data_IF_720475635650
#
_entry.id   IF_720475635650
#
_cell.length_a   1.000
_cell.length_b   1.000
_cell.length_c   1.000
_cell.angle_alpha   90.00
_cell.angle_beta   90.00
_cell.angle_gamma   90.00
#
_symmetry.space_group_name_H-M   'P 1'
#
loop_
_entity.id
_entity.type
_entity.pdbx_description
1 polymer ?
#
# COMPACT_ATOMS: atom_id res chain seq x y z
N UNK A 1 36.33 4.06 28.61
CA UNK A 1 35.34 4.14 29.33
C UNK A 1 34.63 4.75 28.14
N UNK A 2 34.11 5.77 27.21
CA UNK A 2 33.69 6.03 26.63
C UNK A 2 33.18 5.76 25.29
N UNK A 3 34.49 4.99 24.88
CA UNK A 3 34.31 4.32 23.37
C UNK A 3 33.79 3.13 23.87
N UNK A 4 34.03 2.10 24.94
CA UNK A 4 33.62 1.04 25.55
C UNK A 4 32.01 1.25 25.71
N UNK A 5 31.27 2.54 26.34
CA UNK A 5 29.88 2.28 26.62
C UNK A 5 29.36 2.34 24.90
N UNK A 6 29.75 3.15 24.15
CA UNK A 6 29.24 3.49 23.27
C UNK A 6 29.29 1.76 22.16
N UNK A 7 30.08 1.19 22.42
CA UNK A 7 29.99 0.08 21.60
C UNK A 7 29.19 -0.99 21.87
N UNK A 8 28.96 -0.62 23.58
CA UNK A 8 27.88 -1.73 24.22
C UNK A 8 25.96 -0.88 23.62
N UNK A 9 26.13 0.12 23.98
CA UNK A 9 24.52 0.84 23.13
C UNK A 9 24.75 0.12 22.00
N UNK A 10 25.80 0.55 21.18
CA UNK A 10 25.02 -0.24 19.49
C UNK A 10 24.97 -1.23 19.62
N UNK A 11 25.68 -2.40 20.30
CA UNK A 11 25.30 -4.04 19.90
C UNK A 11 24.14 -4.12 20.80
N UNK A 12 23.58 -3.54 22.19
CA UNK A 12 22.40 -3.47 22.32
C UNK A 12 21.13 -3.04 21.45
N UNK A 13 21.21 -2.08 20.74
CA UNK A 13 20.48 -1.39 19.71
C UNK A 13 20.18 -2.48 18.55
N UNK A 14 21.53 -3.40 18.52
CA UNK A 14 21.39 -4.09 17.09
C UNK A 14 20.69 -5.49 17.30
N UNK A 15 20.20 -5.22 18.79
CA UNK A 15 19.14 -6.24 19.01
C UNK A 15 17.76 -6.04 18.92
N UNK A 16 17.30 -4.70 18.53
CA UNK A 16 15.95 -4.68 18.30
C UNK A 16 15.41 -5.10 16.89
N UNK A 17 15.74 -5.23 15.67
CA UNK A 17 15.59 -5.31 14.37
C UNK A 17 15.32 -7.07 14.54
N UNK A 18 15.97 -7.76 15.26
CA UNK A 18 15.04 -9.30 15.49
C UNK A 18 13.61 -9.02 16.50
N UNK A 19 14.26 -8.55 17.52
CA UNK A 19 12.20 -8.37 17.74
C UNK A 19 11.41 -7.78 17.25
N UNK A 20 12.07 -7.21 15.86
CA UNK A 20 10.71 -6.81 15.17
C UNK A 20 10.92 -7.42 14.47
N UNK A 21 11.37 -8.36 13.95
CA UNK A 21 11.22 -9.77 13.02
C UNK A 21 10.53 -11.03 14.07
N UNK A 22 10.30 -10.94 14.94
CA UNK A 22 9.85 -12.05 15.92
C UNK A 22 8.59 -11.28 15.86
N UNK A 23 8.04 -10.17 16.77
CA UNK A 23 6.79 -9.70 16.04
C UNK A 23 5.84 -9.61 14.65
N UNK A 24 6.78 -9.28 13.81
CA UNK A 24 6.78 -9.67 12.51
C UNK A 24 5.82 -11.04 12.13
N UNK A 25 6.45 -12.00 12.64
CA UNK A 25 6.80 -13.18 12.21
C UNK A 25 4.87 -14.12 13.41
N UNK A 26 5.11 -13.34 14.52
CA UNK A 26 3.74 -13.26 15.65
C UNK A 26 2.62 -12.83 15.14
N UNK A 27 2.70 -12.04 14.30
CA UNK A 27 1.68 -10.71 13.96
C UNK A 27 0.84 -11.47 12.31
N UNK A 28 2.20 -11.89 11.65
CA UNK A 28 1.38 -12.71 10.46
C UNK A 28 0.74 -13.99 10.90
N UNK A 29 1.17 -14.62 11.92
CA UNK A 29 0.55 -15.80 12.10
C UNK A 29 -0.95 -15.38 12.55
N UNK A 30 -0.89 -14.70 13.92
CA UNK A 30 -1.88 -13.97 14.12
C UNK A 30 -2.64 -13.93 13.10
N UNK A 31 -2.41 -12.77 11.89
CA UNK A 31 -3.20 -11.90 11.06
C UNK A 31 -4.27 -13.65 9.93
N UNK A 32 -3.32 -14.30 9.77
CA UNK A 32 -3.35 -15.47 8.79
C UNK A 32 -4.17 -16.54 9.38
N UNK A 33 -4.00 -16.97 10.33
CA UNK A 33 -4.99 -17.98 11.04
C UNK A 33 -6.23 -17.19 10.90
N UNK A 34 -6.53 -16.09 11.52
CA UNK A 34 -7.86 -15.94 11.41
C UNK A 34 -9.01 -15.24 10.44
N UNK A 35 -8.16 -14.98 9.44
CA UNK A 35 -8.66 -14.31 8.37
C UNK A 35 -9.22 -15.86 7.24
N UNK A 36 -8.48 -16.67 7.39
CA UNK A 36 -9.08 -18.36 7.15
C UNK A 36 -10.44 -18.93 6.83
N UNK A 37 -11.51 -17.98 7.24
CA UNK A 37 -12.58 -17.95 7.50
C UNK A 37 -13.46 -17.78 6.52
N UNK A 38 -14.32 -18.22 5.70
CA UNK A 38 -14.77 -17.92 4.46
C UNK A 38 -15.72 -16.94 4.49
N UNK A 39 -15.87 -16.41 3.35
CA UNK A 39 -16.64 -15.01 3.67
C UNK A 39 -18.20 -15.19 3.84
N UNK A 40 -18.58 -14.38 4.62
CA UNK A 40 -20.06 -14.93 5.03
C UNK A 40 -21.10 -14.11 4.25
N UNK A 41 -22.30 -14.29 4.23
CA UNK A 41 -23.05 -14.42 3.56
C UNK A 41 -23.70 -12.50 3.12
N UNK A 42 -23.08 -11.60 3.61
CA UNK A 42 -23.35 -9.97 3.88
C UNK A 42 -23.04 -9.83 2.21
N UNK A 43 -23.89 -9.68 1.26
CA UNK A 43 -23.45 -9.07 0.37
C UNK A 43 -23.92 -8.03 -0.03
N UNK A 44 -24.40 -6.82 0.55
CA UNK A 44 -24.71 -5.54 0.08
C UNK A 44 -24.53 -4.67 -1.45
N UNK A 45 -25.77 -4.45 -2.25
CA UNK A 45 -25.17 -3.66 -3.58
C UNK A 45 -23.76 -2.79 -3.26
N UNK A 46 -22.90 -2.79 -4.51
CA UNK A 46 -21.62 -2.24 -4.05
C UNK A 46 -21.76 -1.60 -5.45
N UNK A 47 -20.56 -0.31 -5.42
CA UNK A 47 -20.35 0.47 -6.27
C UNK A 47 -18.58 0.58 -6.24
N UNK A 48 -17.83 0.09 -7.51
CA UNK A 48 -16.56 0.02 -7.57
C UNK A 48 -16.41 1.46 -8.15
N UNK A 49 -15.52 2.14 -7.74
CA UNK A 49 -15.02 3.25 -7.77
C UNK A 49 -13.09 3.21 -8.52
N UNK A 50 -12.98 3.32 -9.51
CA UNK A 50 -11.65 3.28 -10.66
C UNK A 50 -11.43 4.37 -11.08
N UNK A 51 -10.87 5.39 -10.49
CA UNK A 51 -10.24 6.56 -10.99
C UNK A 51 -9.21 6.30 -11.88
N UNK A 52 -9.12 6.48 -13.30
CA UNK A 52 -7.87 5.86 -14.25
C UNK A 52 -7.33 7.29 -14.92
N UNK A 53 -5.96 7.08 -15.21
CA UNK A 53 -5.03 7.92 -15.89
C UNK A 53 -4.39 7.19 -16.88
N UNK A 54 -4.45 7.50 -18.15
CA UNK A 54 -3.46 7.00 -18.74
C UNK A 54 -3.51 5.32 -19.49
N UNK A 55 -2.51 4.66 -20.02
CA UNK A 55 -2.84 3.20 -19.85
C UNK A 55 -1.67 2.55 -19.33
N UNK A 56 -1.74 1.25 -18.38
CA UNK A 56 -0.90 0.65 -17.70
C UNK A 56 -0.71 -0.82 -18.25
N UNK A 57 0.29 -1.30 -18.44
CA UNK A 57 0.49 -2.21 -19.30
C UNK A 57 -0.34 -3.16 -18.47
N UNK A 58 -1.26 -4.31 -19.57
CA UNK A 58 -2.29 -5.14 -18.42
C UNK A 58 -3.62 -5.07 -18.13
N UNK A 59 -3.84 -3.38 -18.17
CA UNK A 59 -5.22 -2.48 -18.16
C UNK A 59 -6.12 -3.06 -18.20
N UNK A 60 -6.04 -3.56 -19.44
CA UNK A 60 -7.52 -4.85 -19.74
C UNK A 60 -7.61 -5.74 -18.65
N UNK A 61 -6.83 -6.72 -18.22
CA UNK A 61 -6.68 -7.52 -17.20
C UNK A 61 -7.16 -7.39 -15.78
N UNK A 62 -6.48 -6.43 -15.70
CA UNK A 62 -6.78 -5.44 -14.12
C UNK A 62 -8.17 -5.22 -14.01
N UNK A 63 -8.27 -4.30 -14.92
CA UNK A 63 -10.32 -3.88 -15.08
C UNK A 63 -11.15 -5.28 -15.58
N UNK A 64 -10.93 -6.06 -16.29
CA UNK A 64 -11.94 -7.40 -15.93
C UNK A 64 -11.30 -8.30 -15.03
N UNK A 65 -10.48 -8.45 -14.23
CA UNK A 65 -10.78 -8.85 -12.92
C UNK A 65 -11.67 -8.42 -11.68
N UNK A 66 -12.64 -7.28 -11.52
CA UNK A 66 -13.36 -6.68 -11.20
C UNK A 66 -14.68 -7.13 -11.88
N UNK A 67 -15.05 -7.15 -13.24
CA UNK A 67 -16.07 -7.90 -14.17
C UNK A 67 -16.38 -9.16 -13.59
N UNK A 68 -15.31 -10.01 -12.98
CA UNK A 68 -15.36 -11.68 -13.12
C UNK A 68 -15.39 -12.11 -11.82
N UNK A 69 -16.61 -10.91 -10.94
CA UNK A 69 -16.59 -11.15 -9.44
C UNK A 69 -17.61 -11.88 -9.50
N UNK A 70 -17.87 -13.04 -7.93
CA UNK A 70 -18.60 -13.58 -7.40
C UNK A 70 -19.50 -12.94 -6.42
N UNK A 71 -20.11 -11.80 -7.19
CA UNK A 71 -21.17 -11.14 -5.90
C UNK A 71 -22.47 -10.57 -6.97
N UNK A 72 -23.90 -11.29 -5.60
CA UNK A 72 -24.94 -10.78 -6.62
C UNK A 72 -25.47 -9.56 -7.21
N UNK A 73 -24.64 -8.78 -6.78
CA UNK A 73 -25.45 -7.23 -7.32
C UNK A 73 -24.09 -5.78 -6.75
N UNK A 74 -23.59 -5.40 -8.35
CA UNK A 74 -22.61 -4.07 -7.89
C UNK A 74 -22.52 -3.60 -9.54
N UNK A 75 -22.04 -2.54 -9.28
CA UNK A 75 -21.57 -1.35 -10.37
C UNK A 75 -20.11 -1.43 -10.58
N UNK A 76 -19.53 -0.94 -11.69
CA UNK A 76 -18.05 -0.63 -12.09
C UNK A 76 -17.86 0.39 -12.54
N UNK A 77 -17.59 1.84 -12.16
CA UNK A 77 -17.24 2.99 -12.35
C UNK A 77 -15.91 3.64 -12.73
N UNK A 78 -15.62 3.85 -14.13
CA UNK A 78 -14.80 4.47 -14.20
C UNK A 78 -14.34 6.08 -14.35
N UNK A 79 -13.55 6.84 -14.17
CA UNK A 79 -13.47 8.11 -14.16
C UNK A 79 -11.89 8.12 -14.91
N UNK A 80 -12.20 9.39 -15.82
CA UNK A 80 -11.25 9.54 -16.82
C UNK A 80 -10.94 11.12 -16.14
N UNK A 81 -9.95 12.31 -16.62
CA UNK A 81 -10.12 13.63 -16.95
C UNK A 81 -10.04 14.44 -18.00
N UNK A 82 -10.19 13.81 -18.87
CA UNK A 82 -10.56 14.41 -20.51
C UNK A 82 -10.81 12.84 -21.41
N UNK A 83 -11.41 13.52 -22.54
CA UNK A 83 -11.86 12.65 -23.54
C UNK A 83 -10.68 11.86 -24.51
N UNK A 84 -9.47 12.36 -24.13
CA UNK A 84 -8.46 11.98 -25.04
C UNK A 84 -7.37 11.04 -24.41
N UNK A 85 -7.54 10.64 -22.72
CA UNK A 85 -7.33 9.54 -22.10
C UNK A 85 -7.09 8.02 -22.90
N UNK A 86 -6.05 7.35 -22.70
CA UNK A 86 -5.07 6.75 -23.63
C UNK A 86 -5.86 5.19 -22.80
N UNK A 87 -6.84 4.97 -21.55
CA UNK A 87 -7.73 4.34 -21.36
C UNK A 87 -8.85 3.91 -22.04
N UNK A 88 -9.40 5.08 -22.47
CA UNK A 88 -10.86 4.86 -22.67
C UNK A 88 -11.39 4.09 -23.83
N UNK A 89 -10.24 3.54 -25.19
CA UNK A 89 -10.61 2.46 -26.32
C UNK A 89 -10.87 0.95 -25.12
N UNK A 90 -9.53 0.85 -24.00
CA UNK A 90 -9.94 -0.07 -23.18
C UNK A 90 -11.25 -0.58 -22.22
N UNK A 91 -11.42 0.63 -21.56
CA UNK A 91 -12.84 0.47 -20.74
C UNK A 91 -14.40 0.51 -21.80
N UNK A 92 -13.91 0.88 -23.03
CA UNK A 92 -14.87 0.74 -23.95
C UNK A 92 -14.89 -0.86 -24.51
N UNK A 93 -14.06 -1.10 -24.71
CA UNK A 93 -13.72 -3.02 -25.06
C UNK A 93 -14.46 -3.69 -23.82
N UNK A 94 -13.65 -3.18 -22.30
CA UNK A 94 -14.33 -3.92 -21.30
C UNK A 94 -15.82 -3.54 -21.37
N UNK A 95 -16.95 -2.19 -21.59
CA UNK A 95 -18.16 -2.56 -21.79
C UNK A 95 -18.76 -3.31 -22.59
N UNK A 96 -17.98 -3.51 -23.96
CA UNK A 96 -18.88 -4.43 -25.05
C UNK A 96 -18.46 -6.08 -24.53
N UNK A 97 -17.34 -6.17 -23.60
CA UNK A 97 -17.41 -7.80 -23.45
C UNK A 97 -17.95 -8.09 -22.18
N UNK A 98 -18.03 -7.50 -21.14
CA UNK A 98 -19.30 -7.48 -20.18
C UNK A 98 -20.33 -6.98 -20.23
N UNK A 99 -21.52 -7.02 -21.32
CA UNK A 99 -22.86 -6.73 -21.83
C UNK A 99 -23.72 -6.55 -20.32
N UNK A 100 -23.86 -7.51 -19.42
CA UNK A 100 -24.67 -7.80 -18.72
C UNK A 100 -23.87 -7.35 -17.46
N UNK A 101 -22.93 -6.37 -17.27
CA UNK A 101 -22.55 -6.18 -15.89
C UNK A 101 -22.54 -4.36 -16.07
N UNK A 102 -23.46 -3.43 -14.88
CA UNK A 102 -23.43 -2.44 -15.53
C UNK A 102 -21.97 -1.20 -15.19
N UNK A 103 -21.42 -0.98 -16.38
CA UNK A 103 -20.28 -0.99 -16.36
C UNK A 103 -20.22 1.04 -17.03
N UNK A 104 -19.63 1.93 -16.11
CA UNK A 104 -19.75 2.72 -16.44
C UNK A 104 -18.95 4.15 -16.65
N UNK A 105 -18.23 4.79 -17.69
CA UNK A 105 -16.93 5.54 -18.01
C UNK A 105 -17.79 6.87 -18.01
N UNK A 106 -16.70 7.99 -16.73
CA UNK A 106 -17.32 9.24 -16.92
C UNK A 106 -16.00 10.51 -17.17
N UNK A 107 -15.85 11.28 -17.46
CA UNK A 107 -14.96 12.35 -17.95
C UNK A 107 -15.24 13.46 -16.87
N UNK A 108 -14.47 13.06 -15.84
CA UNK A 108 -14.49 14.36 -14.91
C UNK A 108 -13.43 15.34 -14.91
N UNK A 109 -13.54 16.50 -15.94
CA UNK A 109 -12.51 17.57 -15.65
C UNK A 109 -12.64 18.09 -14.46
N UNK A 110 -13.25 18.07 -13.62
CA UNK A 110 -13.50 19.17 -12.51
C UNK A 110 -12.12 18.86 -11.42
N UNK A 111 -11.25 20.18 -11.43
CA UNK A 111 -10.11 20.45 -10.57
C UNK A 111 -10.66 20.72 -8.88
N UNK A 112 -10.97 19.99 -8.13
CA UNK A 112 -11.24 20.08 -6.64
C UNK A 112 -9.86 20.85 -5.88
N UNK A 113 -8.85 20.08 -5.99
CA UNK A 113 -7.56 19.77 -5.29
C UNK A 113 -6.50 19.91 -6.23
N UNK A 114 -5.55 19.41 -5.75
CA UNK A 114 -4.11 19.06 -5.56
C UNK A 114 -3.70 17.35 -6.15
N UNK A 115 -4.80 17.11 -5.97
CA UNK A 115 -4.96 15.25 -6.12
C UNK A 115 -5.86 14.89 -7.10
N UNK A 116 -5.70 14.53 -8.30
CA UNK A 116 -6.14 14.13 -9.63
C UNK A 116 -6.71 13.04 -9.16
N UNK A 117 -6.12 12.12 -8.38
CA UNK A 117 -7.46 10.65 -8.29
C UNK A 117 -8.30 10.85 -7.69
N UNK A 118 -7.94 12.01 -6.40
CA UNK A 118 -9.43 12.76 -5.36
C UNK A 118 -10.19 13.24 -6.22
N UNK A 119 -9.74 14.16 -7.32
CA UNK A 119 -10.75 14.89 -8.21
C UNK A 119 -11.70 13.83 -8.52
N UNK A 120 -11.30 12.83 -9.20
CA UNK A 120 -12.30 11.69 -10.26
C UNK A 120 -13.10 10.84 -9.13
N UNK A 121 -12.19 10.33 -7.72
CA UNK A 121 -13.52 10.25 -7.06
C UNK A 121 -14.70 10.41 -6.28
N UNK A 122 -14.37 12.09 -6.10
CA UNK A 122 -16.00 13.12 -6.25
C UNK A 122 -17.06 13.42 -7.38
N UNK A 123 -16.23 12.98 -8.83
CA UNK A 123 -17.17 12.92 -9.28
C UNK A 123 -17.64 11.30 -9.48
N UNK A 124 -16.94 10.29 -9.21
CA UNK A 124 -17.37 8.30 -9.26
C UNK A 124 -18.07 8.65 -7.70
N UNK A 125 -18.02 9.10 -6.79
CA UNK A 125 -18.88 8.96 -5.80
C UNK A 125 -20.50 9.86 -5.77
N UNK A 126 -20.59 10.83 -6.73
CA UNK A 126 -21.64 11.19 -7.20
C UNK A 126 -22.56 10.64 -8.03
N UNK A 127 -21.52 9.74 -8.87
CA UNK A 127 -22.76 8.95 -9.78
C UNK A 127 -22.92 7.75 -9.45
N UNK A 128 -22.08 7.50 -8.76
CA UNK A 128 -22.49 5.81 -7.99
C UNK A 128 -23.87 5.71 -7.08
N UNK A 129 -24.26 4.39 -7.35
CA UNK A 129 -25.80 4.10 -6.99
C UNK A 129 -26.20 3.71 -5.94
N UNK A 130 -25.28 2.89 -5.32
CA UNK A 130 -25.00 2.12 -4.09
C UNK A 130 -24.24 2.68 -3.04
N UNK A 131 -24.83 2.43 -1.78
CA UNK A 131 -24.33 3.29 -0.57
C UNK A 131 -23.00 2.14 -0.42
N UNK A 132 -22.55 1.14 -0.39
CA UNK A 132 -21.21 0.65 -0.58
C UNK A 132 -20.12 1.25 -1.66
N UNK A 133 -19.18 1.87 -1.18
CA UNK A 133 -18.48 2.22 -1.97
C UNK A 133 -17.28 1.36 -2.24
N UNK A 134 -16.41 0.87 -3.16
CA UNK A 134 -14.97 0.42 -2.61
C UNK A 134 -14.12 0.67 -3.95
N UNK A 135 -13.18 1.72 -3.16
CA UNK A 135 -11.86 2.16 -4.14
C UNK A 135 -11.21 1.45 -4.30
N UNK A 136 -10.47 1.42 -5.75
CA UNK A 136 -9.31 0.77 -6.07
C UNK A 136 -8.35 0.93 -7.00
N UNK A 137 -6.90 0.99 -6.99
CA UNK A 137 -6.70 2.06 -8.02
C UNK A 137 -6.57 1.23 -9.57
N UNK A 138 -5.68 1.92 -10.58
CA UNK A 138 -6.14 1.08 -11.85
C UNK A 138 -5.36 -0.25 -12.01
N UNK A 139 -3.65 -0.03 -11.50
CA UNK A 139 -3.06 -1.08 -11.65
C UNK A 139 -3.46 -2.51 -10.74
N UNK A 140 -4.65 -2.55 -10.07
CA UNK A 140 -4.92 -3.18 -9.47
C UNK A 140 -5.77 -4.51 -9.93
N UNK A 141 -5.29 -6.01 -9.52
CA UNK A 141 -5.84 -6.96 -10.08
C UNK A 141 -6.55 -7.86 -8.67
N UNK A 142 -7.40 -8.26 -8.72
CA UNK A 142 -8.33 -9.11 -7.93
C UNK A 142 -8.88 -10.35 -8.16
N UNK A 143 -9.03 -11.28 -7.06
CA UNK A 143 -9.82 -12.32 -7.23
C UNK A 143 -11.29 -12.50 -7.12
N UNK A 144 -11.92 -13.40 -7.74
CA UNK A 144 -13.03 -13.81 -7.79
C UNK A 144 -14.11 -13.11 -6.63
N UNK A 145 -13.51 -13.57 -5.28
CA UNK A 145 -14.01 -13.88 -3.78
C UNK A 145 -14.09 -12.39 -3.68
N UNK A 146 -13.02 -11.53 -3.96
CA UNK A 146 -12.54 -9.44 -3.81
C UNK A 146 -13.81 -9.01 -2.93
N UNK A 147 -14.75 -9.01 -3.76
CA UNK A 147 -16.04 -8.24 -3.24
C UNK A 147 -16.69 -8.55 -1.66
N UNK A 148 -16.63 -10.20 -1.56
CA UNK A 148 -16.83 -10.31 -0.87
C UNK A 148 -16.11 -10.48 0.38
N UNK A 149 -14.91 -10.76 0.53
CA UNK A 149 -14.30 -10.54 1.63
C UNK A 149 -14.14 -8.72 2.07
N UNK A 150 -14.20 -8.05 1.18
CA UNK A 150 -13.92 -6.73 1.35
C UNK A 150 -15.37 -6.09 1.97
N UNK A 151 -16.65 -6.78 1.68
CA UNK A 151 -17.96 -6.37 2.06
C UNK A 151 -18.12 -7.08 3.42
N UNK A 152 -17.94 -8.21 3.89
CA UNK A 152 -18.04 -9.40 4.89
C UNK A 152 -17.86 -8.41 6.29
N UNK A 153 -17.14 -7.60 6.54
CA UNK A 153 -16.75 -7.17 7.67
C UNK A 153 -17.75 -5.89 7.94
N UNK A 154 -18.12 -5.50 7.06
CA UNK A 154 -19.20 -4.73 7.59
C UNK A 154 -20.84 -4.94 7.75
N UNK A 155 -20.67 -5.94 7.98
CA UNK A 155 -21.77 -6.83 8.85
C UNK A 155 -21.99 -5.85 10.32
N UNK A 156 -20.80 -6.10 10.62
CA UNK A 156 -20.48 -4.95 12.16
C UNK A 156 -20.59 -3.78 11.88
N UNK A 157 -21.68 -2.93 12.35
CA UNK A 157 -22.14 -1.44 11.59
C UNK A 157 -20.41 -0.69 12.50
N UNK A 158 -20.03 -0.89 13.76
CA UNK A 158 -18.70 -0.38 14.01
C UNK A 158 -18.18 -0.61 12.56
N UNK A 159 -17.70 -1.28 11.85
CA UNK A 159 -16.58 -0.75 10.94
C UNK A 159 -16.94 -0.07 9.90
N UNK A 160 -16.25 1.12 9.22
CA UNK A 160 -16.57 2.71 9.05
C UNK A 160 -15.75 2.30 7.50
N UNK A 161 -14.54 2.03 7.76
CA UNK A 161 -13.85 1.33 6.57
C UNK A 161 -12.90 -0.47 6.35
N UNK A 162 -13.10 -0.54 5.24
CA UNK A 162 -12.41 -2.07 5.16
C UNK A 162 -10.95 -1.38 4.23
N UNK A 163 -9.82 -2.12 4.27
CA UNK A 163 -9.43 -2.52 3.64
C UNK A 163 -8.26 -3.26 3.41
N UNK A 164 -7.31 -3.82 2.19
CA UNK A 164 -6.89 -5.05 1.91
C UNK A 164 -5.52 -5.13 2.06
N UNK A 165 -4.64 -6.19 2.57
CA UNK A 165 -3.09 -6.46 2.25
C UNK A 165 -3.03 -6.60 0.14
N UNK A 166 -2.17 -6.38 0.02
CA UNK A 166 -1.72 -6.97 -1.27
C UNK A 166 -0.11 -6.97 -1.63
N UNK A 167 -0.04 -7.68 -2.66
CA UNK A 167 1.37 -8.67 -3.48
C UNK A 167 1.33 -7.55 -4.93
N UNK A 168 2.95 -7.63 -5.04
CA UNK A 168 3.23 -7.10 -6.36
C UNK A 168 3.28 -8.15 -7.49
N UNK A 169 2.48 -7.98 -8.66
CA UNK A 169 3.38 -8.60 -10.08
C UNK A 169 4.23 -8.21 -10.92
N UNK A 170 5.45 -8.51 -11.15
CA UNK A 170 6.16 -7.90 -11.38
C UNK A 170 6.30 -8.23 -12.96
N UNK A 171 6.57 -6.95 -13.65
CA UNK A 171 7.17 -7.48 -14.96
C UNK A 171 8.77 -8.14 -14.48
N UNK A 172 8.85 -9.14 -15.46
CA UNK A 172 10.27 -9.78 -15.16
C UNK A 172 11.34 -8.74 -15.83
N UNK A 173 11.90 -8.15 -14.72
CA UNK A 173 13.36 -7.21 -14.64
C UNK A 173 13.34 -6.97 -13.25
N UNK A 174 15.07 -6.65 -13.09
CA UNK A 174 15.44 -6.63 -11.37
C UNK A 174 14.72 -5.35 -10.72
N UNK A 175 14.06 -4.30 -11.55
CA UNK A 175 13.71 -2.98 -10.75
C UNK A 175 12.16 -3.76 -10.32
N UNK A 176 10.65 -3.57 -11.29
CA UNK A 176 10.01 -4.59 -10.64
C UNK A 176 9.55 -5.45 -9.64
N UNK A 177 11.18 -6.97 -10.13
CA UNK A 177 10.56 -7.83 -8.97
C UNK A 177 11.65 -7.18 -7.56
N UNK A 178 12.26 -5.77 -7.60
CA UNK A 178 12.14 -5.74 -6.06
C UNK A 178 11.52 -4.52 -5.60
N UNK A 179 10.75 -3.94 -6.81
CA UNK A 179 9.38 -3.33 -6.35
C UNK A 179 8.28 -4.05 -5.60
N UNK A 180 8.42 -5.63 -6.12
CA UNK A 180 7.43 -6.27 -5.71
C UNK A 180 7.40 -7.30 -4.66
N UNK A 181 8.73 -7.57 -4.14
CA UNK A 181 9.45 -7.88 -3.11
C UNK A 181 9.20 -6.87 -1.48
N UNK A 182 9.63 -5.54 -2.05
CA UNK A 182 9.59 -4.78 -0.73
C UNK A 182 7.85 -4.72 -0.05
N UNK A 183 6.66 -5.13 -1.21
CA UNK A 183 5.69 -5.03 -0.82
C UNK A 183 5.51 -6.12 0.31
N UNK A 184 5.78 -7.54 0.00
CA UNK A 184 5.73 -8.26 0.48
C UNK A 184 6.28 -8.77 1.68
N UNK A 185 7.73 -7.96 1.90
CA UNK A 185 9.05 -8.56 2.48
C UNK A 185 8.82 -7.14 3.71
N UNK A 186 8.58 -5.83 3.61
CA UNK A 186 9.00 -4.64 4.19
C UNK A 186 7.80 -3.56 4.45
N UNK A 187 6.42 -3.68 3.33
CA UNK A 187 5.55 -2.65 3.27
C UNK A 187 4.18 -3.11 4.18
N UNK A 188 3.75 -4.76 4.16
CA UNK A 188 2.90 -5.34 4.66
C UNK A 188 3.57 -6.05 5.78
N UNK A 189 4.61 -6.09 6.47
CA UNK A 189 4.92 -6.74 7.39
C UNK A 189 4.41 -5.30 8.03
N UNK A 190 5.21 -4.41 7.57
CA UNK A 190 5.26 -2.97 8.68
C UNK A 190 3.80 -2.38 8.95
N UNK A 191 2.82 -3.13 7.99
CA UNK A 191 1.37 -2.62 8.28
C UNK A 191 0.49 -4.05 9.30
N UNK A 192 1.48 -5.06 9.07
CA UNK A 192 1.05 -5.71 10.58
C UNK A 192 1.47 -5.83 11.94
N UNK A 193 2.62 -5.07 12.01
CA UNK A 193 3.35 -4.73 13.00
C UNK A 193 2.96 -3.27 13.20
N UNK A 194 2.52 -2.42 12.64
CA UNK A 194 1.38 -0.80 13.66
C UNK A 194 -0.15 -1.99 13.72
N UNK A 195 -0.90 -2.08 12.79
CA UNK A 195 -1.74 -3.70 13.20
C UNK A 195 -1.94 -3.73 15.53
N UNK A 196 -0.29 -5.03 15.04
CA UNK A 196 -0.46 -5.57 16.22
C UNK A 196 -0.43 -4.52 17.52
N UNK A 197 0.75 -3.37 17.31
CA UNK A 197 0.95 -2.62 18.19
C UNK A 197 -0.24 -1.70 18.56
N UNK A 198 -0.73 -0.74 17.95
CA UNK A 198 -1.73 0.12 18.26
C UNK A 198 -3.26 -0.04 17.59
N UNK A 199 -3.32 -0.94 16.36
CA UNK A 199 -4.14 -1.09 15.44
C UNK A 199 -4.62 -0.42 14.67
N UNK A 200 -5.84 -0.90 13.54
CA UNK A 200 -5.73 -0.17 12.38
C UNK A 200 -6.19 1.35 12.11
N UNK A 201 -5.64 2.19 11.94
CA UNK A 201 -6.15 3.43 11.83
C UNK A 201 -5.89 4.12 10.20
N UNK A 202 -5.68 3.74 9.49
CA UNK A 202 -5.34 4.04 8.17
C UNK A 202 -5.95 3.27 7.18
N UNK A 203 -5.78 3.52 5.92
CA UNK A 203 -6.24 2.47 4.93
C UNK A 203 -5.57 2.74 3.81
N UNK A 204 -5.27 1.79 2.80
CA UNK A 204 -4.23 1.23 1.78
C UNK A 204 -4.88 1.41 0.37
N UNK A 205 -4.30 2.00 -0.76
CA UNK A 205 -5.20 2.47 -1.39
C UNK A 205 -5.46 1.45 -3.01
N UNK A 206 -4.86 0.32 -2.74
CA UNK A 206 -4.97 -0.64 -3.40
C UNK A 206 -6.39 -1.16 -3.12
N UNK A 207 -7.11 -0.75 -2.19
CA UNK A 207 -8.33 -1.14 -1.58
C UNK A 207 -9.07 -0.44 -0.66
N UNK A 208 -9.76 0.30 -0.68
CA UNK A 208 -10.51 1.10 0.35
C UNK A 208 -12.02 0.55 0.11
N UNK A 209 -12.81 -0.01 1.03
CA UNK A 209 -14.33 0.27 1.02
C UNK A 209 -14.86 1.29 2.02
N UNK A 210 -15.73 1.86 2.07
CA UNK A 210 -16.78 2.83 2.87
C UNK A 210 -18.28 2.68 2.70
N UNK A 211 -19.19 2.91 3.78
CA UNK A 211 -20.02 3.46 3.47
C UNK A 211 -20.67 4.89 2.95
N UNK A 212 -20.83 5.53 1.99
CA UNK A 212 -21.75 6.69 1.49
C UNK A 212 -21.47 7.37 3.07
N UNK A 213 -22.36 6.88 3.98
CA UNK A 213 -22.75 7.90 5.44
C UNK A 213 -21.53 8.17 5.75
N UNK A 214 -20.49 6.50 5.95
CA UNK A 214 -19.37 7.37 6.88
C UNK A 214 -18.04 8.42 5.73
N UNK A 215 -18.10 8.41 4.49
CA UNK A 215 -17.66 9.32 3.87
C UNK A 215 -18.39 10.47 3.86
N UNK A 216 -19.76 10.46 4.18
CA UNK A 216 -20.13 12.30 4.46
C UNK A 216 -19.57 12.51 5.92
N UNK A 217 -19.64 11.38 6.86
CA UNK A 217 -18.89 11.87 8.27
C UNK A 217 -17.30 13.34 8.31
N UNK A 218 -16.68 12.14 7.23
CA UNK A 218 -15.43 12.71 7.32
C UNK A 218 -15.43 13.94 6.28
N UNK A 219 -16.39 14.20 5.60
CA UNK A 219 -16.34 15.86 4.59
C UNK A 219 -16.62 15.29 3.10
N UNK A 220 -16.83 14.32 3.32
CA UNK A 220 -16.70 13.37 1.47
C UNK A 220 -14.96 13.29 1.02
N UNK A 221 -14.90 12.85 -0.60
CA UNK A 221 -13.38 13.03 -0.76
C UNK A 221 -13.09 14.18 -1.07
N UNK A 222 -13.87 15.06 -1.07
CA UNK A 222 -13.95 16.49 -1.35
C UNK A 222 -12.82 16.68 -0.13
N UNK A 223 -12.91 16.75 0.92
CA UNK A 223 -11.97 17.01 2.35
C UNK A 223 -10.63 16.15 1.99
N UNK A 224 -10.51 15.36 1.18
CA UNK A 224 -9.09 14.56 0.79
C UNK A 224 -8.69 15.18 -0.62
N UNK A 225 -9.29 16.36 -1.37
CA UNK A 225 -8.68 16.19 -2.53
C UNK A 225 -7.13 17.28 -2.42
N UNK A 226 -6.55 17.71 -1.65
CA UNK A 226 -5.16 18.34 -1.00
C UNK A 226 -4.48 17.43 -0.56
N UNK A 227 -4.75 15.87 -0.20
CA UNK A 227 -4.08 14.84 0.99
C UNK A 227 -3.05 14.50 -0.03
N UNK A 228 -2.10 14.32 0.00
CA UNK A 228 -0.55 13.38 -0.56
C UNK A 228 -0.71 11.81 -0.45
N UNK A 229 -1.31 11.48 0.76
CA UNK A 229 -1.68 10.07 1.08
C UNK A 229 -3.48 10.25 1.48
N UNK A 230 -4.19 9.93 0.10
CA UNK A 230 -5.72 10.35 0.41
C UNK A 230 -6.59 9.08 0.99
N UNK A 231 -5.64 7.10 1.09
CA UNK A 231 -6.38 6.11 1.05
C UNK A 231 -5.90 6.32 2.71
N UNK A 232 -4.49 6.96 3.80
CA UNK A 232 -4.27 6.65 4.75
C UNK A 232 -5.02 7.85 5.31
N UNK A 233 -5.52 8.98 5.36
CA UNK A 233 -5.99 10.13 5.63
C UNK A 233 -7.61 10.07 5.39
N UNK A 234 -8.29 8.73 4.75
CA UNK A 234 -9.45 8.33 4.71
C UNK A 234 -10.10 7.17 6.07
N UNK A 235 -8.89 6.42 6.21
CA UNK A 235 -8.89 5.48 7.27
C UNK A 235 -8.58 6.89 8.62
N UNK A 236 -7.98 7.14 9.24
CA UNK A 236 -7.64 8.63 10.01
C UNK A 236 -8.62 8.93 10.48
N UNK A 237 -9.10 9.56 9.72
CA UNK A 237 -10.61 10.22 9.95
C UNK A 237 -11.57 9.76 10.09
N UNK A 238 -12.02 8.28 9.61
CA UNK A 238 -12.76 7.08 10.08
C UNK A 238 -12.45 6.89 11.17
N UNK A 239 -11.51 6.55 11.71
CA UNK A 239 -11.17 5.98 12.90
C UNK A 239 -11.48 7.08 14.03
N UNK A 240 -10.71 8.41 13.69
CA UNK A 240 -10.97 9.52 14.69
C UNK A 240 -12.85 10.02 14.61
N UNK A 241 -13.33 9.72 14.40
CA UNK A 241 -15.06 9.32 14.54
C UNK A 241 -15.77 8.62 15.19
N UNK A 242 -14.38 7.43 15.90
CA UNK A 242 -14.93 6.39 16.38
C UNK A 242 -15.22 4.91 16.05
N UNK A 243 -15.17 4.87 14.29
CA UNK A 243 -15.76 3.78 13.95
C UNK A 243 -14.02 2.59 13.74
N UNK A 244 -14.37 1.56 13.44
CA UNK A 244 -13.05 0.73 13.21
C UNK A 244 -12.79 0.39 11.33
N UNK A 245 -11.28 0.76 11.32
CA UNK A 245 -10.95 0.31 10.39
C UNK A 245 -10.34 -1.60 10.40
N UNK A 246 -10.52 -1.64 9.87
CA UNK A 246 -10.68 -3.57 9.04
C UNK A 246 -9.86 -4.03 8.61
N UNK A 247 -8.72 -4.32 8.48
CA UNK A 247 -7.85 -4.92 7.22
C UNK A 247 -8.32 -6.31 6.67
N UNK A 248 -8.41 -6.61 5.91
CA UNK A 248 -8.68 -8.13 5.52
C UNK A 248 -7.48 -8.73 4.10
N UNK A 249 -7.44 -10.02 3.81
CA UNK A 249 -6.67 -10.63 2.86
C UNK A 249 -7.69 -10.89 1.70
N UNK A 250 -7.98 -10.12 0.44
CA UNK A 250 -8.70 -10.07 -0.02
C UNK A 250 -7.94 -10.66 -1.91
N UNK A 251 -6.89 -11.31 -1.70
CA UNK A 251 -6.38 -11.83 -2.70
C UNK A 251 -5.78 -10.51 -3.90
N UNK A 252 -5.50 -9.59 -3.24
CA UNK A 252 -5.56 -7.86 -4.02
C UNK A 252 -3.89 -8.20 -4.61
N UNK A 253 -4.21 -7.70 -5.90
CA UNK A 253 -2.15 -7.60 -6.62
C UNK A 253 -2.55 -6.49 -7.28
N UNK A 254 -0.95 -5.45 -6.97
CA UNK A 254 -0.15 -4.39 -8.04
C UNK A 254 0.49 -4.70 -9.10
N UNK A 255 -0.06 -4.11 -10.09
CA UNK A 255 0.81 -4.72 -11.25
C UNK A 255 2.49 -3.67 -11.25
N UNK A 256 3.32 -3.86 -10.74
CA UNK A 256 4.88 -3.84 -11.05
C UNK A 256 5.71 -3.57 -12.19
N UNK A 257 5.67 -2.42 -12.63
CA UNK A 257 6.35 -2.39 -14.09
C UNK A 257 6.84 -0.96 -14.10
N UNK A 258 7.83 -0.90 -13.88
CA UNK A 258 9.44 0.48 -13.65
C UNK A 258 10.37 -0.56 -14.07
N UNK A 259 10.46 0.16 -15.05
CA UNK A 259 11.48 -0.22 -16.40
C UNK A 259 12.97 -0.01 -15.72
N UNK A 260 13.18 0.86 -14.87
CA UNK A 260 14.31 1.68 -14.76
C UNK A 260 14.90 1.66 -13.31
N UNK A 261 16.03 1.99 -12.72
CA UNK A 261 16.76 2.11 -11.56
C UNK A 261 15.77 3.69 -11.44
N UNK A 262 16.05 4.78 -12.09
CA UNK A 262 15.51 6.10 -11.84
C UNK A 262 13.96 6.02 -11.71
N UNK A 263 13.34 5.36 -12.32
CA UNK A 263 11.85 5.29 -11.61
C UNK A 263 11.52 4.83 -10.69
N UNK A 264 12.07 3.70 -10.47
CA UNK A 264 12.01 2.75 -9.04
C UNK A 264 12.71 3.42 -8.02
N UNK A 265 13.96 4.06 -8.12
CA UNK A 265 14.16 5.17 -6.81
C UNK A 265 13.10 6.55 -6.65
N UNK A 266 12.37 6.90 -7.76
CA UNK A 266 11.09 8.21 -7.69
C UNK A 266 10.55 8.05 -7.03
N UNK A 267 10.02 6.69 -7.83
CA UNK A 267 8.57 6.02 -6.77
C UNK A 267 8.88 5.96 -5.23
N UNK A 268 9.72 4.51 -5.22
CA UNK A 268 10.00 4.43 -3.58
C UNK A 268 10.44 5.57 -2.66
N UNK A 269 10.77 6.57 -3.44
CA UNK A 269 11.59 8.44 -2.56
C UNK A 269 10.13 8.62 -2.43
N UNK A 270 9.10 9.00 -3.45
CA UNK A 270 8.11 9.07 -3.05
C UNK A 270 7.27 8.68 -1.90
N UNK A 271 7.02 7.47 -2.22
CA UNK A 271 6.52 6.80 -0.98
C UNK A 271 7.01 6.80 0.72
N UNK A 272 8.39 6.77 0.46
CA UNK A 272 9.40 7.03 1.91
C UNK A 272 8.68 8.31 2.31
N UNK A 273 8.52 9.31 1.56
CA UNK A 273 8.07 10.90 1.69
C UNK A 273 7.18 11.33 2.25
N UNK A 274 5.93 10.33 1.40
CA UNK A 274 4.56 9.90 2.03
C UNK A 274 4.47 9.34 3.44
N UNK A 275 4.91 8.29 3.40
CA UNK A 275 5.17 7.38 4.99
C UNK A 275 5.47 8.32 6.05
N UNK A 276 6.49 9.35 5.52
CA UNK A 276 6.85 10.40 6.74
C UNK A 276 6.49 11.69 7.29
N UNK A 277 5.84 11.91 6.05
CA UNK A 277 4.94 13.33 6.38
C UNK A 277 3.51 12.47 7.10
N UNK A 278 2.87 11.28 7.03
CA UNK A 278 1.92 10.39 7.47
C UNK A 278 1.61 10.55 8.82
N UNK A 279 3.56 9.49 8.74
CA UNK A 279 3.65 9.43 10.31
C UNK A 279 5.14 9.24 11.26
N UNK A 280 5.23 10.99 10.77
CA UNK A 280 6.79 11.33 11.42
C UNK A 280 7.49 10.30 11.97
N UNK A 281 6.74 10.03 14.22
CA UNK A 281 7.62 9.33 14.97
C UNK A 281 7.90 8.24 14.16
N UNK A 282 6.50 7.07 14.25
CA UNK A 282 6.89 6.09 13.42
C UNK A 282 7.62 5.93 12.24
N UNK A 283 7.82 6.56 11.17
CA UNK A 283 8.71 6.76 10.04
C UNK A 283 10.54 6.56 10.89
N UNK A 284 10.69 7.65 11.70
CA UNK A 284 11.92 7.75 11.96
C UNK A 284 11.68 6.38 13.46
N UNK A 285 11.23 6.00 13.75
CA UNK A 285 11.12 4.96 14.24
C UNK A 285 11.61 3.61 13.86
N UNK A 286 10.97 3.61 12.20
CA UNK A 286 11.08 2.17 11.17
C UNK A 286 12.73 2.16 11.35
N UNK A 287 14.11 2.40 11.72
CA UNK A 287 15.49 2.11 11.58
C UNK A 287 15.36 1.05 12.78
N UNK A 288 14.62 1.19 13.67
CA UNK A 288 14.64 -0.05 14.47
C UNK A 288 14.70 -1.60 13.70
N UNK A 289 13.68 -1.48 13.03
CA UNK A 289 13.31 -2.77 12.53
C UNK A 289 14.22 -3.00 10.99
N UNK A 290 14.89 -2.04 10.58
CA UNK A 290 16.12 -1.83 9.45
C UNK A 290 17.26 -3.27 9.95
N UNK A 291 17.41 -4.50 9.88
CA UNK A 291 18.10 -5.44 10.36
C UNK A 291 19.89 -5.08 9.80
N UNK A 292 19.77 -4.75 8.28
CA UNK A 292 21.03 -4.90 7.70
C UNK A 292 22.11 -3.72 8.21
N UNK A 293 21.57 -2.56 8.30
CA UNK A 293 22.74 -1.14 8.84
C UNK A 293 22.63 -1.71 9.95
N UNK A 294 22.03 -2.49 11.27
CA UNK A 294 22.52 -2.46 12.35
C UNK A 294 23.02 -3.82 12.55
N UNK A 295 23.08 -4.83 11.60
CA UNK A 295 23.99 -5.63 11.50
C UNK A 295 25.43 -5.44 10.93
N UNK A 296 25.79 -4.53 10.66
CA UNK A 296 26.99 -4.19 9.99
C UNK A 296 27.70 -3.05 10.99
N UNK A 297 26.53 -2.55 10.86
CA UNK A 297 27.43 -1.81 12.92
C UNK A 297 27.95 -2.59 13.98
N UNK A 298 27.28 -3.46 14.10
CA UNK A 298 26.83 -4.71 15.20
C UNK A 298 29.06 -5.25 14.66
N UNK A 299 28.78 -5.88 13.51
CA UNK A 299 30.07 -6.34 13.02
C UNK A 299 31.28 -5.61 13.19
N UNK A 300 31.33 -4.33 12.68
CA UNK A 300 32.13 -3.19 13.12
C UNK A 300 32.21 -2.97 14.17
N UNK A 301 32.24 -2.87 15.50
CA UNK A 301 32.60 -2.87 16.47
C UNK A 301 32.55 -3.92 17.60
N UNK A 302 31.97 -5.30 17.26
CA UNK A 302 31.96 -6.58 18.18
C UNK A 302 33.51 -6.74 18.43
N UNK A 303 33.81 -7.07 19.63
CA UNK A 303 34.58 -7.34 20.61
C UNK A 303 35.35 -8.71 19.85
N UNK A 304 34.69 -9.60 19.48
CA UNK A 304 35.04 -10.85 18.82
C UNK A 304 34.02 -11.45 17.47
N UNK A 305 34.75 -12.27 16.86
CA UNK A 305 34.67 -12.69 15.56
C UNK A 305 33.21 -13.42 15.64
N UNK A 306 33.26 -14.41 17.20
CA UNK A 306 31.77 -14.92 17.39
C UNK A 306 30.73 -14.40 17.57
N UNK A 307 31.11 -12.96 18.59
CA UNK A 307 29.57 -12.67 18.06
C UNK A 307 29.28 -11.48 16.95
N UNK A 308 30.30 -11.05 16.17
CA UNK A 308 29.98 -10.37 14.74
C UNK A 308 29.18 -11.34 14.36
N UNK A 309 30.17 -12.98 13.69
CA UNK A 309 28.69 -14.03 13.48
C UNK A 309 27.69 -14.20 13.78
N UNK A 310 27.06 -14.04 15.09
CA UNK A 310 26.04 -14.22 15.41
C UNK A 310 24.99 -13.06 14.95
N UNK A 311 25.83 -11.78 15.57
CA UNK A 311 24.51 -10.89 14.70
C UNK A 311 24.12 -11.04 12.78
N UNK A 312 25.16 -11.58 12.10
CA UNK A 312 24.70 -12.02 11.04
C UNK A 312 24.17 -13.04 10.87
N UNK A 313 24.28 -14.26 11.94
CA UNK A 313 23.54 -15.13 11.94
C UNK A 313 21.89 -14.98 12.16
N UNK A 314 21.86 -14.16 13.44
CA UNK A 314 20.36 -13.56 13.70
C UNK A 314 19.70 -13.26 12.65
N UNK A 315 20.47 -11.85 11.69
CA UNK A 315 19.72 -11.18 10.71
C UNK A 315 19.27 -12.10 9.88
N UNK A 316 20.25 -12.90 9.36
CA UNK A 316 19.64 -13.88 7.84
C UNK A 316 18.59 -14.51 8.99
N UNK A 317 19.21 -15.57 9.57
CA UNK A 317 17.77 -16.88 9.81
C UNK A 317 16.47 -15.82 10.30
N UNK A 318 16.19 -14.64 11.41
CA UNK A 318 14.92 -14.33 11.39
C UNK A 318 14.28 -13.30 10.33
N UNK A 319 15.54 -12.63 9.45
CA UNK A 319 14.61 -12.14 7.95
C UNK A 319 14.14 -13.06 7.03
N UNK A 320 14.52 -14.26 7.15
CA UNK A 320 14.38 -15.17 6.62
C UNK A 320 13.24 -15.68 6.80
N UNK A 321 13.10 -16.01 8.17
CA UNK A 321 11.77 -16.28 8.62
C UNK A 321 10.58 -15.51 8.40
N UNK A 322 11.23 -14.07 8.81
CA UNK A 322 9.76 -13.09 8.65
C UNK A 322 9.44 -13.04 7.54
N UNK A 323 10.26 -12.94 6.29
CA UNK A 323 9.91 -12.99 4.87
C UNK A 323 8.98 -14.37 4.62
N UNK A 324 9.81 -15.63 4.72
CA UNK A 324 8.85 -16.65 4.75
C UNK A 324 7.26 -16.80 5.51
N UNK A 325 7.48 -16.19 7.00
CA UNK A 325 6.18 -16.51 7.41
C UNK A 325 5.09 -15.38 6.69
N UNK A 326 5.79 -14.07 6.28
CA UNK A 326 4.65 -12.86 5.59
C UNK A 326 4.66 -13.08 4.39
N UNK A 327 5.64 -13.26 3.48
CA UNK A 327 5.20 -13.07 2.34
C UNK A 327 5.01 -14.41 1.29
N UNK A 328 5.89 -16.16 1.66
CA UNK A 328 5.41 -17.05 1.38
C UNK A 328 4.23 -17.72 2.20
N UNK A 329 4.56 -17.81 2.88
CA UNK A 329 2.90 -18.95 4.14
C UNK A 329 1.64 -17.87 3.87
N UNK A 330 1.94 -16.40 4.32
CA UNK A 330 0.90 -15.25 4.36
C UNK A 330 0.11 -15.18 3.19
N UNK A 331 0.97 -14.31 2.27
CA UNK A 331 0.53 -13.86 1.36
C UNK A 331 0.13 -14.48 -0.04
N UNK A 332 0.80 -15.82 0.42
CA UNK A 332 1.08 -16.64 -1.13
C UNK A 332 1.85 -16.30 -2.48
N UNK A 333 2.91 -15.46 -2.05
CA UNK A 333 3.69 -14.93 -3.23
C UNK A 333 4.66 -15.66 -3.42
N UNK A 334 4.27 -15.96 -4.93
CA UNK A 334 5.18 -17.15 -5.95
C UNK A 334 6.54 -16.46 -6.21
N UNK A 335 6.37 -14.98 -6.10
CA UNK A 335 8.17 -14.18 -6.54
C UNK A 335 9.34 -14.27 -5.93
N UNK A 336 8.96 -14.39 -4.13
CA UNK A 336 9.44 -14.82 -2.95
C UNK A 336 9.67 -15.88 -3.02
N UNK A 337 9.07 -17.44 -3.27
CA UNK A 337 9.68 -18.62 -3.49
C UNK A 337 11.31 -18.78 -4.65
N UNK A 338 10.64 -17.77 -5.60
CA UNK A 338 12.60 -17.82 -6.93
C UNK A 338 13.46 -16.82 -6.36
N UNK A 339 12.90 -15.73 -5.64
CA UNK A 339 13.59 -14.60 -5.47
C UNK A 339 14.35 -14.19 -3.99
N UNK A 340 14.33 -15.11 -3.44
CA UNK A 340 14.26 -14.79 -1.85
C UNK A 340 15.64 -13.99 -1.86
N UNK A 341 16.40 -14.35 -2.68
CA UNK A 341 17.91 -14.07 -2.45
C UNK A 341 18.12 -12.49 -2.70
N UNK A 342 16.88 -11.64 -3.07
CA UNK A 342 17.13 -10.63 -3.43
C UNK A 342 16.63 -9.68 -1.95
N UNK A 343 16.14 -10.45 -0.99
CA UNK A 343 15.98 -9.81 0.06
C UNK A 343 16.81 -8.65 0.70
N UNK A 344 18.31 -9.07 0.71
CA UNK A 344 19.22 -8.45 1.06
C UNK A 344 19.51 -6.93 0.33
N UNK A 345 19.91 -7.25 -0.75
CA UNK A 345 19.81 -6.36 -1.65
C UNK A 345 18.48 -5.29 -1.84
N UNK A 346 16.89 -5.46 -1.70
CA UNK A 346 16.27 -4.89 -0.92
C UNK A 346 16.34 -3.66 0.19
N UNK A 347 16.98 -4.71 1.40
CA UNK A 347 16.87 -4.33 3.43
C UNK A 347 18.47 -3.12 2.66
N UNK A 348 18.89 -3.42 1.77
CA UNK A 348 20.15 -2.03 1.66
C UNK A 348 19.63 -1.03 0.80
N UNK A 349 18.69 -1.31 -0.22
CA UNK A 349 17.47 0.14 -1.03
C UNK A 349 17.11 1.01 -0.04
N UNK A 350 16.34 0.17 0.85
CA UNK A 350 15.40 0.66 1.42
C UNK A 350 15.84 1.20 2.70
N UNK A 351 17.45 1.05 3.33
CA UNK A 351 18.00 2.24 4.15
C UNK A 351 18.19 3.00 3.54
N UNK A 352 19.11 3.03 2.25
CA UNK A 352 19.30 4.42 1.49
C UNK A 352 18.35 5.69 1.17
N UNK A 353 16.92 4.62 0.80
CA UNK A 353 16.17 5.52 1.06
C UNK A 353 15.68 5.72 1.56
N UNK A 354 15.84 5.55 2.75
CA UNK A 354 15.24 5.81 4.09
C UNK A 354 15.83 7.24 4.67
N UNK A 355 17.35 6.88 5.03
CA UNK A 355 17.92 8.67 4.88
C UNK A 355 18.08 9.26 4.03
N UNK A 356 17.84 9.08 2.50
CA UNK A 356 17.40 10.33 1.64
C UNK A 356 16.17 11.13 1.75
N UNK A 357 15.19 10.32 2.18
CA UNK A 357 14.05 10.66 2.54
C UNK A 357 13.85 11.65 3.79
N UNK A 358 14.63 11.33 4.76
CA UNK A 358 14.55 12.36 5.85
C UNK A 358 14.69 13.92 5.68
N UNK A 359 15.52 14.07 4.44
CA UNK A 359 15.92 15.55 4.08
C UNK A 359 15.29 15.87 2.49
N UNK A 360 14.52 15.40 1.98
CA UNK A 360 14.07 15.18 0.68
C UNK A 360 12.74 15.35 1.12
N UNK A 361 11.63 16.37 0.23
CA UNK A 361 10.53 16.91 1.12
C UNK A 361 9.58 17.18 -0.71
N UNK A 362 10.62 17.10 -1.80
CA UNK A 362 9.96 17.19 -3.01
C UNK A 362 9.29 15.92 -4.14
N UNK A 363 8.25 15.61 -4.02
CA UNK A 363 7.92 14.76 -5.08
C UNK A 363 7.39 14.87 -6.58
N UNK A 364 8.09 14.17 -7.53
CA UNK A 364 7.27 13.70 -8.70
C UNK A 364 6.36 13.09 -9.09
N UNK A 365 4.52 13.75 -9.00
CA UNK A 365 3.78 12.54 -9.66
C UNK A 365 3.05 13.24 -10.35
N UNK A 366 3.03 12.29 -11.38
CA UNK A 366 2.15 12.48 -12.37
C UNK A 366 2.31 13.94 -13.59
N UNK A 367 3.82 13.94 -13.94
CA UNK A 367 4.38 15.05 -14.63
C UNK A 367 4.85 16.27 -13.48
N UNK A 368 4.01 16.59 -12.31
CA UNK A 368 4.05 17.98 -11.86
C UNK A 368 5.01 17.39 -10.77
N UNK A 369 5.67 18.59 -10.46
CA UNK A 369 6.65 18.59 -8.79
C UNK A 369 5.93 19.38 -7.75
N UNK A 370 6.15 18.36 -6.99
CA UNK A 370 4.88 19.12 -5.28
C UNK A 370 6.33 19.10 -4.73
N UNK A 371 5.85 19.79 -3.69
CA UNK A 371 6.36 19.95 -2.13
C UNK A 371 5.25 19.23 -0.96
N UNK A 372 5.85 18.19 -0.23
CA UNK A 372 4.89 17.54 0.64
C UNK A 372 5.13 18.27 2.11
N UNK A 373 4.03 18.91 2.43
CA UNK A 373 4.28 19.64 4.26
C UNK A 373 2.80 19.68 4.56
N UNK A 374 3.21 18.72 5.86
CA UNK A 374 1.89 18.26 6.94
C UNK A 374 0.89 17.50 5.78
N UNK A 375 1.67 16.38 5.10
CA UNK A 375 0.57 15.51 4.21
C UNK A 375 -0.15 15.69 3.17
N UNK A 376 0.34 17.58 2.67
CA UNK A 376 -0.33 17.72 2.06
C UNK A 376 0.42 18.22 0.56
N UNK A 377 -0.15 18.03 -0.53
CA UNK A 377 0.74 18.33 -2.01
C UNK A 377 0.40 19.64 -2.74
N UNK A 378 1.51 20.68 -2.04
CA UNK A 378 1.57 21.73 -3.02
C UNK A 378 2.36 21.75 -3.92
N UNK A 379 1.63 22.66 -5.10
CA UNK A 379 2.49 22.33 -6.11
C UNK A 379 3.31 23.50 -6.51
N UNK A 380 4.85 22.91 -6.84
CA UNK A 380 6.00 23.68 -6.98
C UNK A 380 5.82 24.55 -8.27
N UNK A 381 5.83 25.83 -8.38
CA UNK A 381 5.14 26.80 -9.78
C UNK A 381 6.62 26.37 -10.48
N UNK A 382 6.64 25.94 -11.68
CA UNK A 382 7.67 26.15 -12.46
C UNK A 382 8.75 27.10 -12.68
N UNK A 383 9.89 27.35 -12.44
CA UNK A 383 10.57 28.84 -12.80
C UNK A 383 9.84 29.42 -14.12
N UNK A 384 9.51 30.45 -14.37
CA UNK A 384 9.47 30.65 -15.70
C UNK A 384 11.08 30.48 -16.37
N UNK A 385 10.43 29.89 -17.87
CA UNK A 385 11.18 29.29 -18.68
C UNK A 385 12.36 29.99 -19.35
#
# INVERSE_FOLDING_TARGET
MVLTGLRWAILAAAILPSLCYLLIIFAARSFFRRHNAAPGDFTPPVSVLKPVRGLDPEAYENFASFCRQDYPQYEILFAVTNEQDAAIPVIRKLIADFPGLPIRLLVTPEKIGSNDKVNKLCGLARAARHNFLVLSDADIRVGPGYLRSVAAPFRDPQVGVVTSMFTGIPVRSLWPELEAISLSTDFMPAVLMARQLEGVHFALGATVAIRREGLAEIGGFEALADEAADDYELGRRTAARGHRVELVDASVKTWCSLQSLREFFIQRLRWAIMARQARPLGYVGYIFAQGLPWTVLAVLVAPTRLLAGSFVAAYLILRMAAMWTMGIWGLHDDLLKRRWWLVPLWDAFAFVLWVISLFWSRVRWQGVVYRVSGGRLIPVARPPS
#
